data_IF_570510481478
#
_entry.id   IF_570510481478
#
_cell.length_a   1.000
_cell.length_b   1.000
_cell.length_c   1.000
_cell.angle_alpha   90.00
_cell.angle_beta   90.00
_cell.angle_gamma   90.00
#
_symmetry.space_group_name_H-M   'P 1'
#
loop_
_entity.id
_entity.type
_entity.pdbx_description
1 polymer ?
#
# COMPACT_ATOMS: atom_id res chain seq x y z
N UNK A 1 -61.99 -38.64 -37.25
CA UNK A 1 -61.35 -37.67 -37.06
C UNK A 1 -60.12 -37.46 -37.89
N UNK A 2 -60.45 -36.23 -38.40
CA UNK A 2 -60.14 -35.88 -39.96
C UNK A 2 -58.44 -35.74 -39.78
N UNK A 3 -57.25 -36.11 -40.61
CA UNK A 3 -56.14 -36.32 -40.67
C UNK A 3 -55.79 -34.55 -40.52
N UNK A 4 -56.32 -33.36 -41.81
CA UNK A 4 -56.20 -31.95 -41.50
C UNK A 4 -56.05 -31.56 -40.40
N UNK A 5 -57.26 -31.89 -39.43
CA UNK A 5 -57.43 -31.26 -37.91
C UNK A 5 -56.34 -32.15 -36.96
N UNK A 6 -55.82 -32.86 -36.99
CA UNK A 6 -54.99 -33.96 -36.10
C UNK A 6 -53.04 -32.86 -36.50
N UNK A 7 -53.20 -32.12 -38.03
CA UNK A 7 -51.52 -32.13 -38.64
C UNK A 7 -52.26 -30.29 -38.10
N UNK A 8 -53.30 -29.83 -38.27
CA UNK A 8 -53.26 -28.43 -37.70
C UNK A 8 -53.30 -28.13 -36.04
N UNK A 9 -53.28 -29.23 -35.44
CA UNK A 9 -53.90 -29.40 -33.96
C UNK A 9 -51.92 -29.86 -33.41
N UNK A 10 -51.36 -30.32 -34.23
CA UNK A 10 -49.78 -30.72 -33.31
C UNK A 10 -49.14 -29.71 -34.23
N UNK A 11 -49.16 -28.72 -35.32
CA UNK A 11 -48.37 -27.42 -35.79
C UNK A 11 -48.85 -26.19 -34.61
N UNK A 12 -49.68 -26.42 -34.13
CA UNK A 12 -50.25 -25.37 -32.99
C UNK A 12 -49.51 -25.61 -31.68
N UNK A 13 -49.33 -27.40 -30.94
CA UNK A 13 -48.37 -27.16 -30.01
C UNK A 13 -47.40 -26.67 -30.53
N UNK A 14 -46.52 -27.24 -31.37
CA UNK A 14 -45.34 -26.74 -31.51
C UNK A 14 -44.75 -25.38 -31.64
N UNK A 15 -45.56 -24.91 -32.23
CA UNK A 15 -45.02 -23.29 -32.31
C UNK A 15 -45.79 -22.72 -30.78
N UNK A 16 -46.79 -23.49 -30.05
CA UNK A 16 -46.58 -22.73 -28.48
C UNK A 16 -45.41 -23.24 -27.74
N UNK A 17 -44.81 -24.50 -27.97
CA UNK A 17 -43.87 -24.76 -27.22
C UNK A 17 -42.30 -23.97 -27.79
N UNK A 18 -42.33 -23.66 -29.06
CA UNK A 18 -40.83 -22.82 -29.51
C UNK A 18 -41.68 -21.24 -28.68
N UNK A 19 -42.79 -20.75 -29.23
CA UNK A 19 -42.87 -19.61 -28.03
C UNK A 19 -42.50 -19.64 -26.62
N UNK A 20 -43.16 -20.60 -25.76
CA UNK A 20 -42.90 -20.63 -24.33
C UNK A 20 -41.73 -20.94 -24.28
N UNK A 21 -40.72 -22.23 -25.10
CA UNK A 21 -39.14 -21.56 -24.95
C UNK A 21 -38.25 -20.32 -25.16
N UNK A 22 -39.39 -19.75 -26.39
CA UNK A 22 -38.46 -18.47 -26.54
C UNK A 22 -38.27 -17.32 -25.55
N UNK A 23 -39.81 -17.54 -24.58
CA UNK A 23 -39.78 -16.22 -23.34
C UNK A 23 -38.99 -16.66 -21.79
N UNK A 24 -38.19 -18.41 -22.36
CA UNK A 24 -37.33 -18.43 -21.16
C UNK A 24 -36.05 -18.12 -21.32
N UNK A 25 -35.79 -17.56 -22.51
CA UNK A 25 -34.46 -17.09 -22.75
C UNK A 25 -34.05 -15.41 -22.37
N UNK A 26 -34.96 -14.61 -21.63
CA UNK A 26 -34.60 -13.34 -21.13
C UNK A 26 -33.96 -13.22 -19.58
N UNK A 27 -33.01 -14.15 -18.63
CA UNK A 27 -32.90 -14.11 -17.61
C UNK A 27 -31.51 -12.98 -17.24
N UNK A 28 -32.52 -11.83 -17.25
CA UNK A 28 -30.90 -10.95 -16.65
C UNK A 28 -30.75 -11.68 -15.15
N UNK A 29 -29.86 -11.84 -14.77
CA UNK A 29 -28.65 -12.68 -13.64
C UNK A 29 -28.56 -11.34 -13.02
N UNK A 30 -29.04 -11.44 -11.75
CA UNK A 30 -29.13 -9.66 -10.79
C UNK A 30 -27.28 -9.73 -10.70
N UNK A 31 -26.76 -8.95 -10.56
CA UNK A 31 -25.34 -8.89 -10.01
C UNK A 31 -25.32 -8.88 -8.63
N UNK A 32 -23.38 -10.01 -8.60
CA UNK A 32 -23.09 -10.46 -7.26
C UNK A 32 -22.74 -9.51 -6.60
N UNK A 33 -23.29 -9.00 -5.15
CA UNK A 33 -22.51 -7.66 -4.24
C UNK A 33 -21.07 -8.39 -4.23
N UNK A 34 -20.15 -7.21 -3.78
CA UNK A 34 -19.02 -7.24 -3.69
C UNK A 34 -18.91 -6.25 -2.02
N UNK A 35 -17.15 -6.75 -2.10
CA UNK A 35 -16.63 -6.46 -0.58
C UNK A 35 -15.35 -6.00 -0.74
N UNK A 36 -15.10 -5.03 -0.16
CA UNK A 36 -13.02 -4.85 -0.45
C UNK A 36 -13.31 -4.76 1.12
N UNK A 37 -11.99 -5.99 1.45
CA UNK A 37 -11.58 -5.65 3.28
C UNK A 37 -9.54 -5.14 2.83
N UNK A 38 -10.24 -3.81 3.68
CA UNK A 38 -7.99 -3.75 3.91
C UNK A 38 -7.41 -4.66 4.70
N UNK A 39 -6.29 -5.21 4.24
CA UNK A 39 -5.57 -6.20 4.82
C UNK A 39 -4.40 -5.58 5.01
N UNK A 40 -3.51 -4.65 5.14
CA UNK A 40 -2.67 -3.35 5.83
C UNK A 40 -3.09 -3.23 6.87
N UNK A 41 -1.84 -2.53 7.95
CA UNK A 41 -2.16 -1.95 8.95
C UNK A 41 -2.86 -0.76 8.68
N UNK A 42 -3.11 -0.07 10.23
CA UNK A 42 -3.67 1.10 10.13
C UNK A 42 -2.19 2.08 10.08
N UNK A 43 -1.17 1.88 10.41
CA UNK A 43 0.26 2.74 10.80
C UNK A 43 1.07 1.80 9.36
N UNK A 44 1.24 3.07 9.03
CA UNK A 44 2.52 2.94 7.60
C UNK A 44 3.13 3.86 7.77
N UNK A 45 4.78 3.47 6.84
CA UNK A 45 5.84 4.56 6.94
C UNK A 45 5.74 4.56 5.25
N UNK A 46 6.40 5.64 4.80
CA UNK A 46 6.72 6.04 3.56
C UNK A 46 7.54 5.07 2.75
N UNK A 47 6.48 4.22 1.80
CA UNK A 47 7.49 2.63 0.73
C UNK A 47 6.94 1.67 1.11
N UNK A 48 6.22 1.82 2.35
CA UNK A 48 5.25 0.87 2.76
C UNK A 48 3.93 0.67 1.74
N UNK A 49 3.05 -0.72 1.50
CA UNK A 49 2.40 -1.11 0.81
C UNK A 49 0.55 -0.91 1.93
N UNK A 50 -0.01 -0.07 1.24
CA UNK A 50 -1.76 0.00 1.46
C UNK A 50 -1.80 -1.34 0.61
N UNK A 51 -2.73 -2.73 1.42
CA UNK A 51 -2.97 -3.49 0.94
C UNK A 51 -4.48 -4.13 1.50
N UNK A 52 -5.07 -4.22 -0.10
CA UNK A 52 -6.70 -4.68 0.06
C UNK A 52 -7.47 -6.38 -0.66
N UNK A 53 -8.45 -6.44 -0.32
CA UNK A 53 -9.09 -8.11 -0.99
C UNK A 53 -10.36 -7.80 -1.31
N UNK A 54 -10.54 -8.12 -2.20
CA UNK A 54 -11.84 -7.80 -2.91
C UNK A 54 -12.55 -9.20 -3.16
N UNK A 55 -13.82 -9.46 -2.84
CA UNK A 55 -14.30 -10.71 -3.05
C UNK A 55 -15.69 -10.41 -3.55
N UNK A 56 -16.54 -11.51 -3.63
CA UNK A 56 -18.31 -11.54 -3.76
C UNK A 56 -18.67 -11.65 -2.51
N UNK A 57 -19.94 -11.54 -2.40
CA UNK A 57 -20.15 -12.16 -0.95
C UNK A 57 -20.40 -13.22 -0.76
N UNK A 58 -19.87 -13.93 -1.53
CA UNK A 58 -19.55 -15.78 -1.01
C UNK A 58 -17.82 -15.71 -0.50
N UNK A 59 -17.41 -14.64 -0.41
CA UNK A 59 -16.05 -14.68 -0.09
C UNK A 59 -15.27 -15.29 -1.18
N UNK A 60 -15.25 -15.20 -2.54
CA UNK A 60 -14.86 -15.45 -3.59
C UNK A 60 -14.09 -14.42 -4.02
N UNK A 61 -12.57 -14.61 -4.20
CA UNK A 61 -11.94 -13.24 -4.52
C UNK A 61 -12.25 -13.16 -6.00
N UNK A 62 -11.76 -11.87 -6.09
CA UNK A 62 -12.42 -10.95 -7.59
C UNK A 62 -10.65 -10.65 -8.10
N UNK A 63 -10.17 -11.38 -9.01
CA UNK A 63 -9.47 -11.27 -9.90
C UNK A 63 -9.22 -10.33 -11.20
N UNK A 64 -8.25 -9.62 -11.35
CA UNK A 64 -8.13 -8.87 -12.54
C UNK A 64 -8.92 -6.88 -12.60
N UNK A 65 -9.82 -6.86 -10.98
CA UNK A 65 -10.31 -6.13 -10.91
C UNK A 65 -9.82 -4.51 -10.80
N UNK A 66 -9.91 -3.65 -11.18
CA UNK A 66 -9.60 -2.15 -10.59
C UNK A 66 -10.15 -2.06 -9.67
N UNK A 67 -9.10 -1.34 -9.11
CA UNK A 67 -9.68 -0.56 -7.80
C UNK A 67 -9.32 0.60 -7.94
N UNK A 68 -10.35 1.92 -7.72
CA UNK A 68 -9.58 2.76 -7.30
C UNK A 68 -9.26 3.27 -6.00
N UNK A 69 -8.00 3.79 -6.01
CA UNK A 69 -7.56 4.33 -4.27
C UNK A 69 -7.53 6.07 -4.22
N UNK A 70 -8.47 6.40 -3.46
CA UNK A 70 -8.13 7.60 -2.79
C UNK A 70 -7.67 8.26 -1.31
N UNK A 71 -6.36 8.63 -1.90
CA UNK A 71 -5.94 9.10 -0.74
C UNK A 71 -6.11 10.68 -0.09
N UNK A 72 -6.33 11.03 1.33
CA UNK A 72 -6.97 12.39 0.96
C UNK A 72 -5.89 12.65 2.30
N UNK A 73 -5.64 13.52 2.60
CA UNK A 73 -4.81 14.23 3.89
C UNK A 73 -5.38 14.90 4.56
N UNK A 74 -4.71 15.33 5.63
CA UNK A 74 -5.46 16.40 6.37
C UNK A 74 -6.10 18.08 6.20
N UNK A 75 -5.50 18.41 4.79
CA UNK A 75 -6.27 19.96 4.42
C UNK A 75 -7.27 19.30 3.69
N UNK A 76 -7.67 18.07 3.27
CA UNK A 76 -8.76 17.55 1.99
C UNK A 76 -7.95 17.57 0.69
N UNK A 77 -6.27 17.29 0.55
CA UNK A 77 -5.58 17.12 -0.73
C UNK A 77 -6.23 15.62 -0.69
N UNK A 78 -6.28 15.69 -2.13
CA UNK A 78 -7.10 14.35 -2.69
C UNK A 78 -5.57 14.04 -3.88
N UNK A 79 -5.11 12.56 -3.33
CA UNK A 79 -4.05 11.67 -4.48
C UNK A 79 -4.97 10.35 -5.18
N UNK A 80 -5.27 10.37 -6.16
CA UNK A 80 -6.21 9.23 -6.52
C UNK A 80 -5.17 8.56 -7.51
N UNK A 81 -5.15 6.80 -7.04
CA UNK A 81 -4.25 5.89 -7.81
C UNK A 81 -5.28 5.02 -8.48
N UNK A 82 -4.44 3.99 -8.82
CA UNK A 82 -5.30 2.50 -8.98
C UNK A 82 -3.96 1.32 -9.01
N UNK A 83 -5.44 0.17 -8.69
CA UNK A 83 -4.73 -1.05 -8.14
C UNK A 83 -5.41 -2.04 -9.13
N UNK A 84 -4.92 -3.34 -9.30
CA UNK A 84 -5.33 -4.54 -9.89
C UNK A 84 -5.29 -5.79 -9.28
N UNK A 85 -6.37 -5.99 -9.34
CA UNK A 85 -6.43 -7.23 -7.78
C UNK A 85 -5.78 -8.46 -8.81
N UNK A 86 -5.01 -9.44 -8.05
CA UNK A 86 -4.12 -10.80 -8.59
C UNK A 86 -5.20 -11.97 -8.47
N UNK A 87 -5.09 -12.97 -8.73
CA UNK A 87 -5.47 -14.17 -8.91
C UNK A 87 -6.22 -14.42 -7.66
N UNK A 88 -5.61 -14.08 -6.42
CA UNK A 88 -6.61 -14.03 -5.10
C UNK A 88 -7.45 -13.08 -4.83
N UNK A 89 -7.68 -12.12 -5.32
CA UNK A 89 -8.41 -10.77 -5.33
C UNK A 89 -7.60 -9.70 -4.67
N UNK A 90 -5.88 -9.69 -4.17
CA UNK A 90 -5.82 -8.93 -3.58
C UNK A 90 -4.93 -7.83 -4.33
N UNK A 91 -4.85 -6.77 -4.15
CA UNK A 91 -4.38 -5.27 -4.78
C UNK A 91 -3.32 -4.77 -3.88
N UNK A 92 -2.48 -3.98 -4.06
CA UNK A 92 -1.27 -3.46 -3.45
C UNK A 92 -0.88 -2.14 -3.99
N UNK A 93 -1.17 -1.00 -3.11
CA UNK A 93 -0.44 -0.38 -3.47
C UNK A 93 0.99 0.49 -2.59
N UNK A 94 1.95 0.67 -3.60
CA UNK A 94 2.88 1.84 -2.75
C UNK A 94 2.48 2.61 -2.54
N UNK A 95 2.92 3.33 -0.81
CA UNK A 95 3.11 4.40 -0.70
C UNK A 95 4.02 5.09 -1.08
N UNK A 96 3.98 6.29 -1.39
CA UNK A 96 5.70 6.91 -2.04
C UNK A 96 5.65 8.64 -1.70
N UNK A 97 6.30 9.29 -1.01
CA UNK A 97 6.29 10.54 -1.01
C UNK A 97 5.18 10.95 0.18
N UNK A 98 4.74 10.64 0.93
CA UNK A 98 3.71 10.47 1.96
C UNK A 98 4.74 11.31 3.03
N UNK A 99 4.49 12.71 3.71
CA UNK A 99 4.77 13.10 4.92
C UNK A 99 3.98 12.33 6.14
N UNK A 100 5.03 12.11 7.18
CA UNK A 100 4.28 11.60 8.74
C UNK A 100 2.78 12.41 8.62
N UNK A 101 1.98 11.83 9.28
CA UNK A 101 0.56 12.23 9.74
C UNK A 101 -0.55 11.56 9.53
N UNK A 102 -2.16 12.12 9.48
CA UNK A 102 -2.94 10.95 9.47
C UNK A 102 -3.58 11.53 7.74
N UNK A 103 -3.85 10.59 7.27
CA UNK A 103 -4.87 10.19 6.06
C UNK A 103 -5.94 9.27 6.69
N UNK A 104 -6.64 9.40 4.77
CA UNK A 104 -8.09 8.95 5.30
C UNK A 104 -7.99 8.39 3.53
N UNK A 105 -7.88 6.49 3.57
CA UNK A 105 -7.75 6.28 2.04
C UNK A 105 -9.10 5.58 1.78
N UNK A 106 -9.96 5.71 0.72
CA UNK A 106 -10.87 5.16 0.22
C UNK A 106 -10.36 4.28 -1.09
N UNK A 107 -10.98 2.90 -0.65
CA UNK A 107 -11.12 2.35 -1.73
C UNK A 107 -12.51 1.88 -2.68
N UNK A 108 -12.42 2.08 -3.81
CA UNK A 108 -13.63 1.98 -4.56
C UNK A 108 -13.52 1.19 -6.05
N UNK A 109 -14.56 -0.20 -5.75
CA UNK A 109 -14.33 -1.04 -7.09
C UNK A 109 -16.11 -0.38 -7.55
N UNK A 110 -15.60 -0.07 -8.70
CA UNK A 110 -17.06 0.17 -9.43
C UNK A 110 -17.82 -0.45 -10.67
N UNK A 111 -17.68 -2.01 -9.83
CA UNK A 111 -18.61 -3.06 -10.33
C UNK A 111 -18.27 -3.38 -11.97
N UNK A 112 -18.62 -4.47 -12.57
CA UNK A 112 -18.95 -5.01 -13.84
C UNK A 112 -20.28 -5.18 -14.06
N UNK A 113 -20.43 -6.09 -15.44
CA UNK A 113 -21.90 -6.92 -15.83
C UNK A 113 -22.21 -7.52 -14.41
N UNK A 114 -21.46 -8.35 -14.00
CA UNK A 114 -21.13 -9.77 -13.12
C UNK A 114 -21.30 -9.29 -11.44
N UNK A 115 -20.61 -8.22 -11.20
CA UNK A 115 -20.92 -7.82 -9.94
C UNK A 115 -21.19 -6.37 -9.46
N UNK A 116 -21.40 -6.11 -8.21
CA UNK A 116 -21.62 -4.95 -7.94
C UNK A 116 -21.08 -3.79 -7.57
N UNK A 117 -20.69 -2.61 -7.52
CA UNK A 117 -19.70 -1.86 -7.33
C UNK A 117 -19.60 -1.43 -5.46
N UNK A 118 -18.59 -1.47 -5.14
CA UNK A 118 -18.76 -1.49 -3.41
C UNK A 118 -17.08 -0.50 -3.11
N UNK A 119 -17.44 -0.37 -1.89
CA UNK A 119 -16.06 0.81 -1.42
C UNK A 119 -15.82 0.51 0.15
N UNK A 120 -14.56 1.03 1.10
CA UNK A 120 -14.22 1.03 1.60
C UNK A 120 -13.32 1.82 2.40
N UNK A 121 -13.37 2.44 3.56
CA UNK A 121 -12.26 3.51 4.46
C UNK A 121 -11.74 3.23 4.75
N UNK A 122 -10.54 3.82 5.24
CA UNK A 122 -9.54 3.36 6.39
C UNK A 122 -9.06 4.55 7.09
N UNK A 123 -8.87 4.86 8.07
CA UNK A 123 -7.95 5.77 8.57
C UNK A 123 -6.21 5.34 8.56
N UNK A 124 -5.32 6.17 8.20
CA UNK A 124 -3.84 5.59 8.05
C UNK A 124 -3.29 6.69 8.28
N UNK A 125 -2.27 6.33 9.41
CA UNK A 125 -1.09 6.84 10.11
C UNK A 125 0.23 6.46 9.51
N UNK A 126 0.58 7.67 9.12
CA UNK A 126 2.39 7.50 8.36
C UNK A 126 2.99 8.20 9.52
N UNK A 127 4.06 7.25 9.85
CA UNK A 127 5.39 7.67 10.73
C UNK A 127 6.23 8.00 9.91
N UNK A 128 6.87 8.48 10.54
CA UNK A 128 8.60 8.78 10.58
C UNK A 128 9.56 7.81 10.35
N UNK A 129 10.26 7.29 9.24
CA UNK A 129 11.39 6.59 9.75
C UNK A 129 12.40 7.21 10.39
N UNK A 130 12.17 6.48 12.05
CA UNK A 130 13.33 6.92 12.52
C UNK A 130 14.52 5.90 12.49
N UNK A 131 15.55 6.78 11.76
CA UNK A 131 17.12 6.08 11.40
C UNK A 131 17.71 6.35 12.61
N UNK A 132 17.57 5.00 13.54
CA UNK A 132 18.55 5.02 14.31
C UNK A 132 19.88 4.94 14.12
N UNK A 133 20.14 6.34 14.05
CA UNK A 133 21.70 6.65 13.79
C UNK A 133 22.91 5.30 15.07
N UNK A 134 22.88 4.78 14.44
CA UNK A 134 23.42 3.57 15.47
C UNK A 134 24.95 4.36 15.38
N UNK A 135 25.35 5.33 16.36
CA UNK A 135 26.77 5.14 16.56
C UNK A 135 27.37 4.25 16.42
N UNK A 136 28.40 4.09 15.16
CA UNK A 136 29.07 2.73 15.06
C UNK A 136 30.01 3.02 16.27
N UNK A 137 30.17 1.68 17.50
CA UNK A 137 31.30 1.68 17.95
C UNK A 137 32.51 2.12 17.59
N UNK A 138 33.25 2.85 18.86
CA UNK A 138 34.55 3.80 18.33
C UNK A 138 35.34 2.87 17.85
N UNK A 139 35.61 2.66 16.35
CA UNK A 139 36.79 2.39 15.81
C UNK A 139 38.03 3.04 16.60
N UNK A 140 39.06 2.17 17.22
CA UNK A 140 40.70 2.54 17.54
C UNK A 140 41.33 2.55 16.36
N UNK A 141 41.98 4.31 16.22
CA UNK A 141 42.86 4.42 15.39
C UNK A 141 44.42 4.44 15.24
N UNK A 142 44.87 4.20 17.07
CA UNK A 142 45.69 4.24 16.98
C UNK A 142 46.25 4.54 18.85
N UNK A 143 47.52 3.14 19.28
CA UNK A 143 47.73 3.52 20.95
C UNK A 143 49.35 4.13 20.25
N UNK A 144 49.35 4.99 21.42
CA UNK A 144 51.05 5.46 21.49
C UNK A 144 51.64 5.25 22.54
N UNK A 145 52.85 4.28 22.11
CA UNK A 145 53.73 4.04 23.78
C UNK A 145 53.47 4.38 25.17
N UNK A 146 52.98 5.47 25.17
CA UNK A 146 52.76 6.26 26.56
C UNK A 146 51.18 6.11 26.90
N UNK A 147 50.50 5.24 26.08
CA UNK A 147 48.99 5.00 26.35
C UNK A 147 48.09 5.46 26.02
N UNK A 148 48.15 6.90 25.52
CA UNK A 148 47.02 8.15 24.68
C UNK A 148 46.46 7.37 23.91
N UNK A 149 45.13 7.32 24.08
CA UNK A 149 44.00 7.31 23.32
C UNK A 149 43.49 8.22 22.09
N UNK A 150 43.38 8.27 21.09
CA UNK A 150 42.36 9.53 20.28
C UNK A 150 41.36 8.92 20.12
N UNK A 151 40.23 9.75 20.16
CA UNK A 151 38.92 9.50 19.47
C UNK A 151 38.21 9.91 18.26
N UNK A 152 37.30 9.69 17.15
CA UNK A 152 36.84 10.24 16.74
C UNK A 152 35.37 10.59 16.55
N UNK A 153 34.83 11.70 16.56
CA UNK A 153 33.21 11.12 16.37
C UNK A 153 32.75 12.59 15.60
N UNK A 154 31.81 11.66 14.04
CA UNK A 154 31.62 11.87 12.91
C UNK A 154 30.39 13.77 12.58
N UNK A 155 31.41 14.45 13.06
CA UNK A 155 31.51 15.77 12.05
C UNK A 155 32.11 17.09 12.47
N UNK A 156 32.61 17.24 13.72
CA UNK A 156 33.21 17.90 14.78
C UNK A 156 34.15 17.22 15.46
N UNK A 157 35.62 17.22 15.21
CA UNK A 157 37.28 16.81 15.67
C UNK A 157 36.78 16.96 17.31
N UNK A 158 37.26 16.07 18.00
CA UNK A 158 37.12 16.45 19.52
C UNK A 158 39.16 16.24 19.30
N UNK A 159 39.70 16.63 20.90
CA UNK A 159 41.00 16.58 21.42
C UNK A 159 40.47 16.82 23.02
N UNK A 160 41.66 16.06 23.49
CA UNK A 160 42.22 16.47 25.09
C UNK A 160 43.26 15.93 25.36
N UNK A 161 43.79 16.74 25.13
CA UNK A 161 45.31 16.67 26.36
C UNK A 161 44.70 16.64 27.49
N UNK A 162 45.68 16.35 28.51
CA UNK A 162 45.49 15.63 29.88
C UNK A 162 44.47 17.07 30.85
N UNK A 163 43.79 16.57 31.25
CA UNK A 163 42.93 17.30 32.17
C UNK A 163 42.39 19.29 31.79
N UNK A 164 40.97 18.91 31.29
CA UNK A 164 40.15 19.65 31.84
C UNK A 164 40.44 20.23 30.30
N UNK A 165 38.97 20.44 29.45
CA UNK A 165 38.41 20.95 28.66
C UNK A 165 38.19 20.88 27.04
N UNK A 166 37.36 20.51 26.22
CA UNK A 166 37.43 20.15 24.89
C UNK A 166 38.43 21.50 23.99
N UNK A 167 39.25 21.60 23.20
CA UNK A 167 39.98 22.52 22.16
C UNK A 167 39.11 23.15 20.96
N UNK A 168 38.67 24.13 20.71
CA UNK A 168 38.47 23.92 19.13
C UNK A 168 39.60 23.92 18.05
N UNK A 169 38.60 23.48 17.15
CA UNK A 169 39.49 23.64 15.34
C UNK A 169 40.61 24.92 15.25
N UNK A 170 40.73 25.77 15.89
CA UNK A 170 41.35 26.81 15.52
C UNK A 170 42.92 26.36 16.72
N UNK A 171 42.61 26.28 18.05
CA UNK A 171 43.61 25.81 18.84
C UNK A 171 44.02 24.31 18.66
N UNK A 172 43.26 23.51 17.68
CA UNK A 172 44.23 22.41 16.85
C UNK A 172 44.85 23.11 16.11
N UNK A 173 44.64 23.59 15.22
CA UNK A 173 45.65 23.55 13.85
C UNK A 173 47.07 24.58 14.21
N UNK A 174 46.43 25.07 15.38
CA UNK A 174 47.86 26.06 15.97
C UNK A 174 48.22 25.23 16.57
N UNK A 175 48.38 24.01 17.12
CA UNK A 175 48.76 23.35 18.12
C UNK A 175 49.79 21.92 17.19
N UNK A 176 49.08 21.81 16.13
CA UNK A 176 49.57 21.04 15.02
C UNK A 176 51.05 21.68 13.98
N UNK A 177 50.66 23.26 14.16
CA UNK A 177 51.37 24.16 13.28
C UNK A 177 52.90 24.44 14.53
N UNK A 178 52.90 24.70 15.25
CA UNK A 178 53.48 25.18 16.60
C UNK A 178 53.64 24.38 17.82
N UNK A 179 52.81 23.48 18.19
CA UNK A 179 53.00 22.29 18.91
C UNK A 179 54.42 21.57 19.14
N UNK A 180 55.45 22.02 19.98
CA UNK A 180 56.73 20.99 20.05
C UNK A 180 56.07 19.77 19.89
N UNK A 181 57.18 18.64 19.38
CA UNK A 181 56.88 17.45 18.92
C UNK A 181 57.67 16.89 19.97
#
# INVERSE_FOLDING_TARGET
>A
MDYNKIIYLLVAIVIILLVACFAVSNTTFAKQDTAIKVTSNNTLYDGDYFSIQLSNVNGTPLANQVVNITIIDSNGGENHQQITTDGSGNGMLQLNGLAAGKYNVVALYGGNDDYSASNTTQNLEIKEVEVQKTASAPYVVSISDDGCVLYWSDGHTTYRGETGDPITKEQYEYLKKYGKQ
#
